data_IF_503637318530
#
_entry.id   IF_503637318530
#
_cell.length_a   1.000
_cell.length_b   1.000
_cell.length_c   1.000
_cell.angle_alpha   90.00
_cell.angle_beta   90.00
_cell.angle_gamma   90.00
#
_symmetry.space_group_name_H-M   'P 1'
#
loop_
_entity.id
_entity.type
_entity.pdbx_description
1 polymer ?
#
# COMPACT_ATOMS: atom_id res chain seq x y z
N UNK A 1 -1.59 -21.72 -5.14
CA UNK A 1 -2.39 -20.78 -5.83
C UNK A 1 -0.99 -19.77 -5.86
N UNK A 2 -0.83 -19.56 -7.11
CA UNK A 2 0.68 -18.90 -7.31
C UNK A 2 0.92 -17.26 -7.19
N UNK A 3 2.01 -16.99 -6.89
CA UNK A 3 2.36 -15.63 -6.05
C UNK A 3 2.52 -14.89 -7.48
N UNK A 4 2.19 -15.53 -8.78
CA UNK A 4 2.87 -14.88 -10.34
C UNK A 4 1.79 -13.39 -10.97
N UNK A 5 0.90 -13.04 -9.47
CA UNK A 5 0.12 -11.76 -10.14
C UNK A 5 0.30 -10.70 -9.23
N UNK A 6 1.15 -10.97 -7.97
CA UNK A 6 1.38 -9.75 -7.12
C UNK A 6 2.21 -8.47 -7.38
N UNK A 7 1.77 -7.57 -7.10
CA UNK A 7 2.27 -6.02 -7.96
C UNK A 7 2.74 -5.23 -6.36
N UNK A 8 3.75 -5.13 -6.01
CA UNK A 8 4.89 -4.24 -5.39
C UNK A 8 3.75 -2.72 -5.34
N UNK A 9 3.37 -2.39 -4.54
CA UNK A 9 2.85 -1.00 -4.31
C UNK A 9 3.47 -0.18 -3.01
N UNK A 10 3.37 1.23 -3.25
CA UNK A 10 3.71 2.36 -2.43
C UNK A 10 2.48 3.02 -2.02
N UNK A 11 1.90 3.02 -0.79
CA UNK A 11 0.81 3.72 -0.41
C UNK A 11 0.76 4.39 0.48
N UNK A 12 0.37 6.06 0.29
CA UNK A 12 0.95 7.14 1.02
C UNK A 12 -0.33 7.33 1.37
N UNK A 13 -0.84 7.64 2.88
CA UNK A 13 -1.31 7.93 3.89
C UNK A 13 -1.89 9.53 3.93
N UNK A 14 -3.11 9.56 4.13
CA UNK A 14 -3.62 10.96 4.24
C UNK A 14 -2.83 11.29 5.48
N UNK A 15 -1.89 13.12 5.66
CA UNK A 15 -1.16 13.71 6.88
C UNK A 15 -2.17 13.47 7.55
N UNK A 16 -3.92 13.94 7.34
CA UNK A 16 -4.79 13.83 8.83
C UNK A 16 -4.84 12.50 9.33
N UNK A 17 -4.13 10.83 8.50
CA UNK A 17 -5.00 10.11 9.34
C UNK A 17 -3.66 9.19 9.75
N UNK A 18 -2.39 9.95 10.09
CA UNK A 18 -0.99 9.47 9.88
C UNK A 18 -1.10 8.54 11.58
N UNK A 19 -1.83 9.01 12.31
CA UNK A 19 -2.10 8.32 13.58
C UNK A 19 -3.09 6.94 13.43
N UNK A 20 -3.61 6.56 12.42
CA UNK A 20 -4.29 5.68 11.97
C UNK A 20 -3.41 4.75 11.10
N UNK A 21 -2.14 5.05 11.11
CA UNK A 21 -1.68 4.37 10.12
C UNK A 21 -1.61 2.55 10.03
N UNK A 22 -1.62 2.03 11.66
CA UNK A 22 -1.56 0.45 11.52
C UNK A 22 -3.04 0.52 11.54
N UNK A 23 -3.80 0.96 11.69
CA UNK A 23 -5.23 0.66 11.08
C UNK A 23 -5.26 0.69 9.71
N UNK A 24 -5.04 1.57 9.28
CA UNK A 24 -5.39 1.28 7.95
C UNK A 24 -4.15 0.76 6.83
N UNK A 25 -3.09 0.07 7.91
CA UNK A 25 -2.20 -1.10 7.32
C UNK A 25 -3.45 -2.36 7.27
N UNK A 26 -4.18 -2.62 8.16
CA UNK A 26 -4.88 -3.64 8.24
C UNK A 26 -6.45 -3.54 7.67
N UNK A 27 -6.38 -2.65 6.88
CA UNK A 27 -7.60 -2.43 6.12
C UNK A 27 -7.06 -3.05 4.80
N UNK A 28 -5.88 -2.29 4.42
CA UNK A 28 -5.42 -2.60 3.19
C UNK A 28 -4.86 -4.18 3.34
N UNK A 29 -4.68 -4.86 4.15
CA UNK A 29 -4.78 -7.04 4.09
C UNK A 29 -5.86 -7.02 3.98
N UNK A 30 -7.46 -6.47 4.78
CA UNK A 30 -8.44 -7.13 4.03
C UNK A 30 -9.06 -7.03 3.01
N UNK A 31 -8.62 -5.96 2.06
CA UNK A 31 -8.32 -5.65 0.50
C UNK A 31 -7.38 -6.72 -0.06
N UNK A 32 -6.67 -7.51 0.74
CA UNK A 32 -5.98 -8.61 -0.15
C UNK A 32 -4.76 -8.21 -0.26
N UNK A 33 -3.95 -6.87 0.86
CA UNK A 33 -2.70 -6.76 -0.09
C UNK A 33 -2.04 -7.54 1.47
N UNK A 34 -0.50 -7.62 0.86
CA UNK A 34 0.55 -8.51 1.75
C UNK A 34 0.94 -7.10 2.38
N UNK A 35 1.40 -6.56 3.37
CA UNK A 35 2.02 -5.45 4.00
C UNK A 35 3.40 -5.97 4.40
N UNK A 36 4.45 -5.20 3.68
CA UNK A 36 6.00 -5.22 4.27
C UNK A 36 6.57 -4.50 4.84
N UNK A 37 6.41 -3.21 4.69
CA UNK A 37 6.50 -2.29 5.42
C UNK A 37 5.39 -1.26 5.52
N UNK A 38 5.47 -0.95 7.43
CA UNK A 38 4.79 0.56 7.70
C UNK A 38 5.84 1.35 8.30
N UNK A 39 6.17 2.58 7.58
CA UNK A 39 7.36 3.70 7.70
C UNK A 39 6.37 4.86 8.61
N UNK A 40 5.56 4.71 9.45
CA UNK A 40 4.92 5.17 10.49
C UNK A 40 4.97 7.04 10.34
N UNK A 41 6.14 7.21 10.31
CA UNK A 41 7.28 8.84 10.26
C UNK A 41 6.78 9.32 9.11
N UNK A 42 6.73 8.56 7.96
CA UNK A 42 6.75 9.01 6.67
C UNK A 42 5.29 8.95 6.08
N UNK A 43 4.57 8.69 6.76
CA UNK A 43 3.10 8.00 6.41
C UNK A 43 2.91 7.22 4.98
N UNK A 44 4.47 6.06 5.02
CA UNK A 44 4.06 5.47 3.71
C UNK A 44 3.83 3.76 3.96
N UNK A 45 3.25 3.36 3.91
CA UNK A 45 2.92 1.93 3.88
C UNK A 45 3.27 1.03 1.93
N UNK A 46 3.87 0.27 2.30
CA UNK A 46 4.66 -0.64 1.16
C UNK A 46 4.02 -2.00 1.38
N UNK A 47 4.37 -2.97 0.29
CA UNK A 47 3.55 -4.02 0.10
C UNK A 47 3.18 -4.64 -1.47
N UNK A 48 2.64 -6.01 -1.27
CA UNK A 48 1.99 -6.43 -2.47
C UNK A 48 0.69 -6.31 -2.93
N UNK A 49 0.11 -6.81 -3.84
CA UNK A 49 -1.23 -6.69 -4.18
C UNK A 49 -1.57 -7.27 -5.34
N UNK A 50 -2.77 -8.12 -5.60
CA UNK A 50 -3.30 -8.47 -7.17
C UNK A 50 -4.16 -7.56 -7.63
N UNK A 51 -4.31 -6.35 -6.76
CA UNK A 51 -5.46 -5.22 -7.22
C UNK A 51 -5.20 -4.15 -6.76
N UNK A 52 -4.34 -3.48 -7.17
CA UNK A 52 -4.01 -2.24 -6.86
C UNK A 52 -5.38 -1.20 -6.61
N UNK A 53 -6.33 -1.16 -8.16
CA UNK A 53 -7.62 -0.04 -7.73
C UNK A 53 -8.38 -0.31 -6.72
N UNK A 54 -8.07 -1.88 -5.70
CA UNK A 54 -8.97 -1.89 -4.57
C UNK A 54 -8.27 -0.85 -3.35
N UNK A 55 -7.09 -0.73 -3.60
CA UNK A 55 -6.24 -0.31 -2.27
C UNK A 55 -6.61 1.08 -2.15
N UNK A 56 -6.50 1.54 -3.25
CA UNK A 56 -6.97 3.39 -3.60
C UNK A 56 -9.09 3.37 -2.81
N UNK A 57 -9.24 2.43 -2.50
CA UNK A 57 -10.88 2.77 -2.15
C UNK A 57 -10.64 2.71 -0.61
N UNK A 58 -9.67 2.45 0.10
CA UNK A 58 -9.35 2.35 1.25
C UNK A 58 -9.00 3.62 2.26
N UNK A 59 -10.18 4.11 2.82
CA UNK A 59 -10.13 5.10 3.50
C UNK A 59 -8.60 5.59 4.33
N UNK A 60 -8.62 7.00 4.27
CA UNK A 60 -7.20 7.37 4.97
C UNK A 60 -5.92 7.43 3.96
N UNK A 61 -6.05 6.55 3.09
CA UNK A 61 -5.11 6.44 1.92
C UNK A 61 -5.25 7.66 0.51
N UNK A 62 -4.05 8.44 0.75
CA UNK A 62 -4.19 9.84 -0.25
C UNK A 62 -3.44 9.35 -1.74
N UNK A 63 -3.04 8.10 -2.04
CA UNK A 63 -2.50 7.26 -3.65
C UNK A 63 -1.88 6.07 -2.63
N UNK A 64 -2.03 5.17 -3.99
CA UNK A 64 -1.31 4.01 -4.30
C UNK A 64 -1.10 3.75 -5.14
N UNK A 65 0.49 3.79 -6.20
CA UNK A 65 1.16 3.40 -6.63
C UNK A 65 1.98 2.40 -7.12
N UNK A 66 2.51 1.74 -8.10
CA UNK A 66 3.13 0.49 -8.16
C UNK A 66 4.25 0.58 -8.19
N UNK A 67 5.10 0.29 -7.46
CA UNK A 67 6.64 0.30 -7.04
C UNK A 67 7.41 -0.41 -8.55
N UNK A 68 7.34 0.22 -9.21
CA UNK A 68 8.33 -0.20 -10.27
C UNK A 68 9.82 0.43 -9.89
N UNK A 69 10.57 -0.89 -10.57
CA UNK A 69 12.19 -0.77 -10.80
C UNK A 69 12.11 0.15 -12.24
N UNK A 70 12.73 1.58 -12.04
CA UNK A 70 12.99 2.26 -13.31
C UNK A 70 14.68 1.73 -13.47
N UNK A 71 14.80 1.12 -14.49
CA UNK A 71 16.08 0.85 -15.12
C UNK A 71 16.13 2.19 -15.95
N UNK A 72 17.09 2.91 -15.15
CA UNK A 72 17.81 4.21 -16.40
C UNK A 72 18.24 3.01 -17.23
N UNK A 73 17.64 3.58 -18.40
CA UNK A 73 18.19 3.10 -20.12
C UNK A 73 20.03 4.42 -20.62
#
# INVERSE_FOLDING_TARGET
MSDKNQKKFIAVVDENQTDKINEIAEQLKKEGAKIDQVLSFTGIITGSTPNLQKLNKVDGVKSVEEDRENYAL
#
